data_IF_413178684601
#
_entry.id   IF_413178684601
#
_cell.length_a   1.000
_cell.length_b   1.000
_cell.length_c   1.000
_cell.angle_alpha   90.00
_cell.angle_beta   90.00
_cell.angle_gamma   90.00
#
_symmetry.space_group_name_H-M   'P 1'
#
loop_
_entity.id
_entity.type
_entity.pdbx_description
1 polymer ?
#
# COMPACT_ATOMS: atom_id res chain seq x y z
N UNK A 1 16.43 18.39 -12.50
CA UNK A 1 17.75 17.74 -12.59
C UNK A 1 17.34 16.16 -12.24
N UNK A 2 16.63 15.90 -11.28
CA UNK A 2 16.72 14.29 -11.23
C UNK A 2 16.27 13.07 -12.46
N UNK A 3 15.65 13.74 -13.28
CA UNK A 3 15.24 13.13 -14.56
C UNK A 3 16.54 12.95 -15.56
N UNK A 4 16.73 14.06 -15.53
CA UNK A 4 18.48 13.83 -16.03
C UNK A 4 19.71 13.13 -15.48
N UNK A 5 19.40 13.07 -14.64
CA UNK A 5 20.45 12.13 -13.41
C UNK A 5 20.05 10.82 -13.87
N UNK A 6 18.91 10.55 -14.10
CA UNK A 6 18.44 9.15 -14.39
C UNK A 6 18.64 8.90 -16.34
N UNK A 7 18.23 9.78 -16.62
CA UNK A 7 18.56 9.97 -18.36
C UNK A 7 19.18 11.11 -18.65
N UNK A 8 20.36 10.54 -18.89
CA UNK A 8 21.43 11.92 -19.45
C UNK A 8 21.17 12.18 -20.57
N UNK A 9 20.74 11.80 -21.14
CA UNK A 9 20.51 11.76 -22.84
C UNK A 9 18.79 12.58 -23.55
N UNK A 10 18.35 12.98 -22.25
CA UNK A 10 16.91 13.09 -22.55
C UNK A 10 17.34 15.14 -22.69
N UNK A 11 16.69 15.31 -24.12
CA UNK A 11 16.58 16.62 -24.62
C UNK A 11 15.93 17.52 -23.28
N UNK A 12 16.45 18.66 -23.41
CA UNK A 12 15.99 19.72 -22.14
C UNK A 12 14.21 19.32 -21.98
N UNK A 13 13.73 19.93 -23.56
CA UNK A 13 12.30 20.47 -23.94
C UNK A 13 11.61 19.16 -23.58
N UNK A 14 11.60 17.64 -23.36
CA UNK A 14 10.96 16.50 -23.17
C UNK A 14 11.18 16.46 -22.24
N UNK A 15 11.63 16.94 -20.86
CA UNK A 15 11.65 16.70 -19.78
C UNK A 15 10.58 16.55 -18.78
N UNK A 16 9.83 17.03 -19.22
CA UNK A 16 8.24 17.55 -18.77
C UNK A 16 7.47 16.39 -19.13
N UNK A 17 7.48 15.75 -20.03
CA UNK A 17 7.28 15.01 -20.71
C UNK A 17 6.81 13.57 -20.20
N UNK A 18 8.64 13.20 -19.99
CA UNK A 18 8.95 12.39 -19.25
C UNK A 18 9.00 11.53 -17.58
N UNK A 19 9.10 13.35 -17.34
CA UNK A 19 8.36 13.31 -15.62
C UNK A 19 6.66 13.22 -15.89
N UNK A 20 6.06 13.55 -16.55
CA UNK A 20 4.18 13.02 -16.47
C UNK A 20 4.61 11.28 -16.65
N UNK A 21 5.29 11.16 -17.43
CA UNK A 21 5.26 9.53 -18.05
C UNK A 21 5.98 8.42 -16.70
N UNK A 22 6.77 9.30 -15.96
CA UNK A 22 7.38 8.37 -14.67
C UNK A 22 6.13 8.55 -13.85
N UNK A 23 5.60 9.55 -13.50
CA UNK A 23 4.66 9.87 -12.39
C UNK A 23 3.40 8.75 -12.83
N UNK A 24 2.89 9.06 -14.50
CA UNK A 24 1.75 8.56 -13.88
C UNK A 24 2.16 7.01 -13.95
N UNK A 25 3.11 6.55 -14.86
CA UNK A 25 3.84 4.59 -14.31
C UNK A 25 3.72 4.38 -12.83
N UNK A 26 4.50 5.35 -12.31
CA UNK A 26 4.10 5.18 -10.51
C UNK A 26 3.03 4.97 -10.05
N UNK A 27 2.24 6.07 -10.59
CA UNK A 27 0.53 5.85 -9.79
C UNK A 27 -0.05 4.65 -10.09
N UNK A 28 0.45 4.47 -11.16
CA UNK A 28 -0.63 2.91 -12.06
C UNK A 28 -0.22 1.86 -11.27
N UNK A 29 1.15 1.91 -11.04
CA UNK A 29 2.18 0.47 -10.58
C UNK A 29 2.13 0.49 -9.19
N UNK A 30 1.61 1.25 -8.50
CA UNK A 30 1.63 1.65 -6.56
C UNK A 30 0.49 2.18 -6.44
N UNK A 31 -0.65 1.67 -6.52
CA UNK A 31 -2.29 1.95 -6.07
C UNK A 31 -2.12 0.86 -5.01
N UNK A 32 -2.33 1.67 -3.74
CA UNK A 32 -2.51 0.56 -2.37
C UNK A 32 -3.52 1.13 -2.25
N UNK A 33 -4.66 -0.25 -1.71
CA UNK A 33 -5.69 -0.05 -1.08
C UNK A 33 -5.66 -0.69 0.43
N UNK A 34 -6.21 -0.34 1.05
CA UNK A 34 -6.07 -1.09 2.54
C UNK A 34 -7.32 -0.97 3.14
N UNK A 35 -7.60 -1.73 3.63
CA UNK A 35 -8.99 -2.61 4.57
C UNK A 35 -8.58 -2.75 5.47
N UNK A 36 -9.29 -2.53 6.57
CA UNK A 36 -9.15 -2.59 8.10
C UNK A 36 -10.24 -3.39 8.20
N UNK A 37 -10.52 -4.60 8.56
CA UNK A 37 -11.40 -5.34 9.48
C UNK A 37 -11.29 -5.99 10.91
N UNK A 38 -11.82 -6.10 11.71
CA UNK A 38 -11.60 -5.80 12.57
C UNK A 38 -11.60 -7.56 13.35
N UNK A 39 -12.31 -8.36 13.04
CA UNK A 39 -12.16 -9.62 13.23
C UNK A 39 -12.77 -10.95 12.20
N UNK A 40 -11.53 -11.40 11.65
CA UNK A 40 -11.82 -12.25 10.74
C UNK A 40 -10.75 -13.45 11.09
N UNK A 41 -11.49 -14.86 10.98
CA UNK A 41 -11.11 -16.01 11.29
C UNK A 41 -9.99 -16.35 10.14
N UNK A 42 -9.13 -17.29 9.95
CA UNK A 42 -7.80 -18.10 9.25
C UNK A 42 -8.63 -18.00 7.80
N UNK A 43 -9.97 -18.80 8.04
CA UNK A 43 -10.59 -19.11 6.61
C UNK A 43 -11.43 -17.97 6.41
N UNK A 44 -11.52 -17.17 6.76
CA UNK A 44 -12.28 -15.99 6.21
C UNK A 44 -11.33 -15.18 5.64
N UNK A 45 -9.95 -15.24 6.43
CA UNK A 45 -9.03 -14.63 5.91
C UNK A 45 -8.48 -15.03 4.33
N UNK A 46 -8.13 -16.23 4.54
CA UNK A 46 -8.11 -17.43 2.96
C UNK A 46 -9.13 -17.45 1.44
N UNK A 47 -10.68 -17.11 2.48
CA UNK A 47 -11.34 -16.76 1.17
C UNK A 47 -11.54 -15.11 0.87
N UNK A 48 -10.99 -14.75 1.77
CA UNK A 48 -10.64 -13.21 0.96
C UNK A 48 -9.57 -13.05 0.50
N UNK A 49 -8.61 -13.53 0.66
CA UNK A 49 -7.38 -13.70 -0.12
C UNK A 49 -7.30 -14.32 -1.68
N UNK A 50 -8.34 -15.58 -1.61
CA UNK A 50 -8.55 -15.85 -2.92
C UNK A 50 -9.73 -15.43 -3.70
N UNK A 51 -10.52 -14.78 -3.38
CA UNK A 51 -11.67 -13.55 -3.74
C UNK A 51 -10.90 -13.03 -5.18
N UNK A 52 -9.57 -12.47 -3.91
CA UNK A 52 -8.63 -10.70 -4.51
C UNK A 52 -8.04 -11.65 -5.36
N UNK A 53 -7.43 -12.48 -4.93
CA UNK A 53 -6.57 -13.00 -6.16
C UNK A 53 -6.92 -13.94 -7.76
N UNK A 54 -8.36 -13.65 -7.41
CA UNK A 54 -8.75 -14.42 -8.61
C UNK A 54 -9.08 -12.91 -9.76
N UNK A 55 -9.27 -12.10 -9.27
CA UNK A 55 -9.16 -10.74 -9.99
C UNK A 55 -8.13 -10.21 -10.81
N UNK A 56 -7.82 -10.30 -11.90
CA UNK A 56 -6.71 -9.94 -12.63
C UNK A 56 -6.96 -8.46 -12.87
N UNK A 57 -5.57 -7.75 -12.98
CA UNK A 57 -5.41 -6.47 -13.75
C UNK A 57 -5.84 -6.42 -15.15
N UNK A 58 -6.08 -5.79 -16.12
CA UNK A 58 -6.05 -5.28 -17.41
C UNK A 58 -4.79 -5.87 -17.65
N UNK A 59 -3.65 -5.85 -17.37
CA UNK A 59 -2.26 -6.14 -17.94
C UNK A 59 -2.21 -7.27 -17.19
N UNK A 60 -3.09 -8.18 -16.72
CA UNK A 60 -3.20 -9.72 -16.20
C UNK A 60 -2.49 -10.16 -15.35
N UNK A 61 -1.74 -9.29 -14.75
CA UNK A 61 -1.45 -9.75 -13.53
C UNK A 61 -2.58 -10.12 -12.19
N UNK A 62 -2.53 -10.84 -11.68
CA UNK A 62 -2.94 -10.46 -10.29
C UNK A 62 -2.92 -10.05 -9.39
N UNK A 63 -3.76 -9.09 -8.29
CA UNK A 63 -3.94 -8.39 -7.12
C UNK A 63 -3.28 -8.97 -6.05
N UNK A 64 -2.27 -8.36 -5.63
CA UNK A 64 -1.89 -9.11 -4.16
C UNK A 64 -2.61 -8.19 -3.00
N UNK A 65 -3.60 -9.18 -2.38
CA UNK A 65 -3.75 -9.25 -0.91
C UNK A 65 -2.92 -9.08 0.09
N UNK A 66 -2.78 -8.26 1.03
CA UNK A 66 -1.72 -8.25 2.05
C UNK A 66 -2.72 -8.49 2.86
N UNK A 67 -2.51 -8.91 4.22
CA UNK A 67 -4.00 -8.95 5.63
C UNK A 67 -2.69 -8.70 6.25
N UNK A 68 -2.94 -8.08 7.18
CA UNK A 68 -2.52 -7.79 8.85
C UNK A 68 -3.27 -7.71 9.76
N UNK A 69 -3.37 -8.36 11.09
CA UNK A 69 -3.98 -8.46 12.08
C UNK A 69 -3.26 -7.16 12.71
N UNK A 70 -4.16 -6.10 13.02
CA UNK A 70 -3.89 -5.29 13.81
C UNK A 70 -4.88 -5.10 15.12
N UNK A 71 -3.79 -5.34 16.43
CA UNK A 71 -4.05 -5.16 17.72
C UNK A 71 -4.02 -3.77 18.29
N UNK A 72 -5.14 -3.75 18.80
CA UNK A 72 -5.44 -2.39 19.87
C UNK A 72 -4.48 -2.99 21.48
N UNK A 73 -3.54 -1.90 21.78
CA UNK A 73 -2.60 -2.26 22.55
C UNK A 73 -3.00 -0.48 23.50
N UNK A 74 -3.82 -0.82 24.74
CA UNK A 74 -3.77 0.00 25.65
C UNK A 74 -2.08 -0.20 26.24
N UNK A 75 -1.91 1.41 26.35
CA UNK A 75 -0.80 1.78 27.75
C UNK A 75 -1.25 2.23 28.61
N UNK A 76 -1.36 1.38 29.73
CA UNK A 76 -2.23 1.75 31.02
C UNK A 76 -0.45 2.42 31.97
N UNK A 77 -0.96 4.40 32.30
CA UNK A 77 0.26 4.76 33.01
C UNK A 77 0.01 5.04 33.74
N UNK A 78 0.11 3.62 35.57
CA UNK A 78 -0.60 3.90 36.53
C UNK A 78 -0.34 5.21 37.38
N UNK A 79 0.10 5.79 37.14
CA UNK A 79 0.17 7.35 37.71
C UNK A 79 -0.46 9.43 36.70
N UNK A 80 -1.39 8.45 35.52
CA UNK A 80 -1.78 9.62 34.90
C UNK A 80 -2.98 8.61 34.31
N UNK A 81 -4.46 9.84 33.89
CA UNK A 81 -5.58 9.29 33.88
C UNK A 81 -5.89 9.77 32.05
N UNK A 82 -5.00 9.32 31.53
CA UNK A 82 -5.23 9.28 30.05
C UNK A 82 -4.71 7.92 29.45
N UNK A 83 -5.07 7.52 28.68
CA UNK A 83 -5.16 6.09 28.15
C UNK A 83 -4.48 6.52 26.56
N UNK A 84 -3.50 6.16 26.60
CA UNK A 84 -2.27 5.89 25.48
C UNK A 84 -2.81 4.52 24.60
N UNK A 85 -3.49 4.63 23.18
CA UNK A 85 -3.52 3.86 22.78
C UNK A 85 -2.43 3.39 21.28
N UNK A 86 -1.66 2.30 21.22
CA UNK A 86 -1.25 1.75 20.15
C UNK A 86 -1.76 0.67 18.93
N UNK A 87 -1.12 1.06 17.81
CA UNK A 87 -1.74 -0.51 17.07
C UNK A 87 -0.35 -1.37 16.69
N UNK A 88 -0.71 -2.25 17.25
CA UNK A 88 0.49 -3.44 16.98
C UNK A 88 -0.16 -4.00 15.55
N UNK A 89 1.07 -4.41 14.82
CA UNK A 89 0.66 -5.44 13.64
C UNK A 89 1.74 -6.51 13.69
N UNK A 90 0.98 -7.88 13.59
CA UNK A 90 1.45 -9.17 13.48
C UNK A 90 1.16 -9.39 12.20
#
# INVERSE_FOLDING_TARGET
>A
RWIQEIKPEISDQLIGREIDKVLSEAFRTNLKIILIIDDLSAEQKDTITNVVRAFKLENGESINFLSYVVRLEQKIILTESEAEFALSVQ
#
